data_IF_414224744317
#
_entry.id   IF_414224744317
#
_cell.length_a   1.000
_cell.length_b   1.000
_cell.length_c   1.000
_cell.angle_alpha   90.00
_cell.angle_beta   90.00
_cell.angle_gamma   90.00
#
_symmetry.space_group_name_H-M   'P 1'
#
loop_
_entity.id
_entity.type
_entity.pdbx_description
1 polymer ?
#
# COMPACT_ATOMS: atom_id res chain seq x y z
N UNK A 1 -69.55 -61.34 -16.72
CA UNK A 1 -70.63 -60.26 -15.59
C UNK A 1 -69.68 -60.18 -14.12
N UNK A 2 -68.94 -59.72 -13.66
CA UNK A 2 -69.00 -58.91 -12.86
C UNK A 2 -67.63 -58.18 -12.27
N UNK A 3 -67.62 -56.76 -12.70
CA UNK A 3 -66.57 -55.21 -12.27
C UNK A 3 -66.78 -55.81 -10.75
N UNK A 4 -65.45 -56.12 -10.03
CA UNK A 4 -65.38 -55.66 -8.78
C UNK A 4 -64.02 -54.68 -9.23
N UNK A 5 -64.27 -53.05 -8.68
CA UNK A 5 -63.75 -52.47 -7.80
C UNK A 5 -63.22 -52.51 -6.51
N UNK A 6 -61.62 -52.74 -6.78
CA UNK A 6 -61.36 -52.31 -5.58
C UNK A 6 -60.39 -50.92 -4.99
N UNK A 7 -60.66 -50.38 -4.30
CA UNK A 7 -60.58 -48.86 -3.69
C UNK A 7 -59.12 -48.66 -3.33
N UNK A 8 -58.00 -48.55 -4.07
CA UNK A 8 -57.09 -48.10 -3.21
C UNK A 8 -56.72 -47.26 -2.22
N UNK A 9 -56.88 -47.41 -1.50
CA UNK A 9 -56.46 -46.75 0.14
C UNK A 9 -55.07 -45.66 -0.11
N UNK A 10 -55.13 -44.48 -1.06
CA UNK A 10 -54.31 -43.47 -1.09
C UNK A 10 -53.75 -42.97 1.09
N UNK A 11 -53.14 -43.88 1.32
CA UNK A 11 -52.79 -43.06 2.76
C UNK A 11 -51.53 -42.21 2.43
N UNK A 12 -52.13 -40.50 2.97
CA UNK A 12 -51.46 -39.76 2.54
C UNK A 12 -50.61 -39.38 3.92
N UNK A 13 -49.40 -40.05 3.25
CA UNK A 13 -48.22 -39.60 4.55
C UNK A 13 -47.79 -38.53 4.65
N UNK A 14 -48.61 -37.52 5.23
CA UNK A 14 -48.01 -36.27 6.24
C UNK A 14 -46.98 -36.38 6.68
N UNK A 15 -45.78 -36.83 6.02
CA UNK A 15 -44.68 -36.90 6.90
C UNK A 15 -44.00 -35.63 7.12
N UNK A 16 -44.56 -34.64 8.38
CA UNK A 16 -43.36 -33.69 8.78
C UNK A 16 -42.34 -33.87 9.41
N UNK A 17 -41.09 -34.00 8.49
CA UNK A 17 -40.06 -34.80 9.25
C UNK A 17 -39.61 -33.65 10.32
N UNK A 18 -39.68 -34.32 11.29
CA UNK A 18 -39.64 -33.49 12.81
C UNK A 18 -37.96 -34.33 13.07
N UNK A 19 -36.80 -33.52 12.49
CA UNK A 19 -35.28 -33.56 12.94
C UNK A 19 -35.13 -33.43 14.40
N UNK A 20 -35.44 -34.20 15.83
CA UNK A 20 -34.54 -33.63 16.93
C UNK A 20 -33.78 -33.68 17.19
N UNK A 21 -32.67 -33.15 17.14
CA UNK A 21 -31.51 -33.21 17.15
C UNK A 21 -30.61 -31.63 17.66
N UNK A 22 -30.22 -31.55 18.58
CA UNK A 22 -29.46 -29.78 18.61
C UNK A 22 -29.05 -29.70 17.09
N UNK A 23 -29.46 -28.83 16.52
CA UNK A 23 -29.10 -27.83 15.30
C UNK A 23 -27.50 -27.66 15.78
N UNK A 24 -26.34 -28.01 15.12
CA UNK A 24 -25.41 -27.49 15.54
C UNK A 24 -25.06 -25.79 15.26
N UNK A 25 -24.79 -24.96 16.31
CA UNK A 25 -25.32 -23.77 15.91
C UNK A 25 -23.70 -23.39 14.84
N UNK A 26 -24.57 -22.33 13.84
CA UNK A 26 -23.23 -22.02 12.73
C UNK A 26 -23.24 -21.05 13.34
N UNK A 27 -21.70 -21.03 14.09
CA UNK A 27 -20.83 -19.80 14.23
C UNK A 27 -19.29 -19.40 13.36
N UNK A 28 -19.41 -19.33 12.03
CA UNK A 28 -18.40 -19.59 11.42
C UNK A 28 -18.20 -18.03 11.01
N UNK A 29 -16.93 -17.37 11.22
CA UNK A 29 -16.45 -15.75 11.24
C UNK A 29 -16.83 -15.28 9.71
N UNK A 30 -17.24 -13.83 9.84
CA UNK A 30 -17.44 -13.32 8.68
C UNK A 30 -16.67 -11.67 9.15
N UNK A 31 -16.20 -11.25 7.93
CA UNK A 31 -15.21 -9.76 8.21
C UNK A 31 -15.64 -9.06 7.08
N UNK A 32 -16.28 -8.26 7.42
CA UNK A 32 -17.00 -6.61 6.23
C UNK A 32 -15.18 -6.00 6.18
N UNK A 33 -14.67 -6.48 4.98
CA UNK A 33 -13.25 -5.30 4.85
C UNK A 33 -13.36 -4.41 4.19
N UNK A 34 -12.66 -2.61 4.81
CA UNK A 34 -12.82 -1.77 4.12
C UNK A 34 -11.43 -0.98 4.48
N UNK A 35 -11.24 0.38 3.63
CA UNK A 35 -10.38 1.02 4.27
C UNK A 35 -9.94 1.42 5.53
N UNK A 36 -10.69 1.11 6.28
CA UNK A 36 -10.43 1.52 7.92
C UNK A 36 -9.73 0.30 8.23
N UNK A 37 -9.72 -0.99 8.06
CA UNK A 37 -9.22 -1.98 8.76
C UNK A 37 -8.60 -3.19 8.09
N UNK A 38 -8.18 -2.67 6.24
CA UNK A 38 -7.60 -4.02 5.51
C UNK A 38 -6.25 -4.10 6.31
N UNK A 39 -5.63 -3.00 6.20
CA UNK A 39 -4.33 -3.24 6.91
C UNK A 39 -4.38 -4.09 8.46
N UNK A 40 -4.80 -3.88 9.50
CA UNK A 40 -5.21 -5.30 10.22
C UNK A 40 -4.89 -6.10 10.27
N UNK A 41 -5.93 -6.47 8.79
CA UNK A 41 -6.53 -7.98 8.47
C UNK A 41 -5.68 -8.74 7.53
N UNK A 42 -4.52 -8.10 7.21
CA UNK A 42 -3.39 -8.59 5.82
C UNK A 42 -3.18 -10.51 5.66
N UNK A 43 -3.29 -10.09 4.40
CA UNK A 43 -2.97 -11.92 3.94
C UNK A 43 -1.36 -11.34 3.30
N UNK A 44 -0.14 -12.13 3.87
CA UNK A 44 0.60 -12.07 3.62
C UNK A 44 1.13 -12.42 2.32
N UNK A 45 1.99 -12.16 1.40
CA UNK A 45 2.52 -12.87 -0.03
C UNK A 45 1.17 -12.72 -1.13
N UNK A 46 0.31 -12.24 -0.69
CA UNK A 46 -0.85 -12.80 -1.81
C UNK A 46 -1.39 -11.33 -2.80
N UNK A 47 -0.96 -11.26 -4.19
CA UNK A 47 -1.09 -10.73 -5.36
C UNK A 47 -2.34 -10.49 -5.53
N UNK A 48 -3.48 -11.13 -5.01
CA UNK A 48 -5.08 -10.15 -5.14
C UNK A 48 -4.94 -8.97 -3.51
N UNK A 49 -4.64 -9.52 -2.59
CA UNK A 49 -5.18 -8.60 -1.54
C UNK A 49 -4.22 -7.49 -1.93
N UNK A 50 -2.63 -7.40 -2.35
CA UNK A 50 -1.90 -6.21 -2.72
C UNK A 50 -2.47 -5.66 -3.70
N UNK A 51 -3.46 -6.18 -5.06
CA UNK A 51 -3.91 -5.37 -5.66
C UNK A 51 -5.38 -4.57 -4.92
N UNK A 52 -5.85 -5.66 -4.40
CA UNK A 52 -7.06 -4.44 -4.02
C UNK A 52 -6.95 -3.60 -2.90
N UNK A 53 -5.79 -3.37 -2.27
CA UNK A 53 -5.07 -2.62 -1.32
C UNK A 53 -4.60 -1.33 -2.08
N UNK A 54 -4.57 -1.25 -3.43
CA UNK A 54 -4.01 -0.66 -4.52
C UNK A 54 -5.47 0.27 -5.30
N UNK A 55 -6.36 -0.84 -4.84
CA UNK A 55 -7.69 -0.13 -4.93
C UNK A 55 -8.96 0.61 -4.35
N UNK A 56 -9.28 1.38 -5.18
CA UNK A 56 -10.60 1.70 -4.09
C UNK A 56 -11.77 0.99 -3.92
N UNK A 57 -11.58 0.37 -2.25
CA UNK A 57 -12.57 -0.36 -2.26
C UNK A 57 -13.67 0.28 -1.39
N UNK A 58 -14.37 -0.67 -0.84
CA UNK A 58 -16.29 -0.44 0.46
C UNK A 58 -15.99 -1.45 0.76
N UNK A 59 -16.86 -1.53 1.99
CA UNK A 59 -17.05 -2.61 2.42
C UNK A 59 -18.46 -3.52 1.69
N UNK A 60 -18.20 -4.51 1.71
CA UNK A 60 -19.38 -5.36 0.79
C UNK A 60 -20.70 -5.56 2.18
N UNK A 61 -21.99 -5.73 0.93
CA UNK A 61 -23.05 -6.28 1.89
C UNK A 61 -23.13 -7.73 2.09
N UNK A 62 -23.34 -8.40 3.04
CA UNK A 62 -22.89 -9.85 3.65
C UNK A 62 -24.27 -9.94 4.92
N UNK A 63 -24.91 -11.21 3.97
CA UNK A 63 -26.43 -11.13 4.70
C UNK A 63 -25.89 -13.11 5.16
N UNK A 64 -26.19 -13.03 6.40
CA UNK A 64 -26.64 -15.05 7.22
C UNK A 64 -27.78 -15.05 7.57
N UNK A 65 -28.39 -15.88 6.96
CA UNK A 65 -29.60 -16.72 7.28
C UNK A 65 -29.00 -18.33 7.13
N UNK A 66 -29.47 -18.45 8.98
CA UNK A 66 -29.32 -19.35 9.42
C UNK A 66 -27.62 -20.23 9.46
N UNK A 67 -27.01 -21.12 8.04
CA UNK A 67 -25.99 -21.68 7.77
C UNK A 67 -25.48 -21.19 6.83
N UNK A 68 -26.53 -20.00 5.95
CA UNK A 68 -26.26 -19.85 4.48
C UNK A 68 -25.77 -18.34 4.54
N UNK A 69 -24.41 -18.25 3.80
CA UNK A 69 -24.06 -16.61 3.53
C UNK A 69 -24.08 -16.33 2.42
N UNK A 70 -24.61 -14.58 1.95
CA UNK A 70 -24.55 -14.31 1.04
C UNK A 70 -24.10 -12.89 0.91
N UNK A 71 -22.76 -13.13 -0.21
CA UNK A 71 -22.20 -11.64 -0.15
C UNK A 71 -22.03 -10.84 -1.69
N UNK A 72 -22.07 -10.14 -1.69
CA UNK A 72 -22.66 -9.02 -2.64
C UNK A 72 -22.05 -7.41 -2.61
N UNK A 73 -21.42 -6.91 -3.93
CA UNK A 73 -21.15 -5.64 -4.25
C UNK A 73 -22.29 -4.98 -5.35
N UNK A 74 -22.43 -3.68 -4.58
CA UNK A 74 -23.69 -2.77 -5.76
C UNK A 74 -22.45 -2.04 -6.42
N UNK A 75 -23.08 -1.58 -7.45
CA UNK A 75 -22.16 0.15 -8.15
C UNK A 75 -20.59 -0.77 -9.20
N UNK A 76 -21.07 -1.35 -9.54
CA UNK A 76 -19.78 -1.81 -10.66
C UNK A 76 -18.88 -1.93 -9.59
N UNK A 77 -18.47 -2.38 -8.53
CA UNK A 77 -17.22 -3.07 -8.10
C UNK A 77 -17.31 -4.84 -8.03
N UNK A 78 -16.21 -5.05 -8.60
CA UNK A 78 -15.47 -6.77 -8.07
C UNK A 78 -15.54 -6.87 -6.51
N UNK A 79 -16.37 -8.19 -5.96
CA UNK A 79 -16.25 -9.19 -4.66
C UNK A 79 -14.77 -9.78 -4.96
N UNK A 80 -13.94 -9.46 -3.89
CA UNK A 80 -12.25 -10.42 -3.38
C UNK A 80 -13.06 -10.60 -2.23
N UNK A 81 -12.51 -12.06 -2.07
CA UNK A 81 -12.78 -12.97 -0.56
C UNK A 81 -11.38 -13.15 -0.09
N UNK A 82 -11.03 -13.07 0.88
CA UNK A 82 -9.33 -13.16 1.89
C UNK A 82 -9.59 -14.83 2.98
N UNK A 83 -8.93 -15.76 3.40
CA UNK A 83 -8.75 -16.46 4.54
C UNK A 83 -7.29 -15.92 5.56
N UNK A 84 -7.29 -16.47 6.02
CA UNK A 84 -5.56 -16.00 6.91
C UNK A 84 -4.58 -16.19 5.71
N UNK A 85 -4.61 -16.77 5.00
CA UNK A 85 -3.47 -17.39 4.05
C UNK A 85 -4.11 -17.13 2.51
N UNK A 86 -4.95 -17.17 2.22
CA UNK A 86 -5.36 -17.30 0.85
C UNK A 86 -6.39 -16.04 0.28
N UNK A 87 -6.76 -16.24 -1.09
CA UNK A 87 -8.32 -15.37 -1.69
C UNK A 87 -8.16 -15.89 -2.77
N UNK A 88 -9.54 -14.98 -3.18
CA UNK A 88 -10.07 -15.42 -4.69
C UNK A 88 -10.57 -14.18 -4.87
N UNK A 89 -10.86 -13.98 -6.24
CA UNK A 89 -11.43 -12.61 -6.91
C UNK A 89 -12.13 -13.62 -7.29
N UNK A 90 -14.11 -13.60 -6.93
CA UNK A 90 -15.74 -13.81 -7.62
C UNK A 90 -15.60 -12.88 -8.61
N UNK A 91 -15.95 -11.34 -8.62
CA UNK A 91 -15.92 -10.72 -9.73
C UNK A 91 -17.45 -10.08 -9.34
N UNK A 92 -17.68 -9.57 -10.32
CA UNK A 92 -19.36 -8.96 -9.99
C UNK A 92 -20.60 -10.02 -9.83
N UNK A 93 -20.04 -10.66 -9.68
CA UNK A 93 -21.53 -12.03 -9.13
C UNK A 93 -21.65 -11.77 -7.97
N UNK A 94 -22.14 -12.87 -7.18
CA UNK A 94 -22.58 -12.79 -5.60
C UNK A 94 -22.31 -14.12 -5.45
N UNK A 95 -21.37 -14.04 -4.22
CA UNK A 95 -21.09 -15.44 -3.52
C UNK A 95 -22.15 -15.72 -2.65
N UNK A 96 -22.00 -16.87 -2.87
CA UNK A 96 -23.03 -18.02 -1.86
C UNK A 96 -22.30 -19.18 -1.23
N UNK A 97 -22.38 -19.20 -0.34
CA UNK A 97 -21.71 -20.37 0.93
C UNK A 97 -22.51 -21.17 1.76
N UNK A 98 -21.83 -21.85 2.49
CA UNK A 98 -22.48 -22.35 3.55
C UNK A 98 -21.34 -22.82 4.68
N UNK A 99 -22.12 -22.70 5.89
CA UNK A 99 -21.19 -22.69 7.61
C UNK A 99 -21.52 -24.37 7.49
N UNK A 100 -19.99 -25.16 7.77
CA UNK A 100 -20.37 -26.22 8.12
C UNK A 100 -20.10 -26.32 9.65
N UNK A 101 -21.48 -26.48 10.34
CA UNK A 101 -21.69 -26.89 11.66
C UNK A 101 -20.55 -27.27 12.52
N UNK A 102 -19.82 -28.34 12.26
CA UNK A 102 -18.92 -29.43 12.74
C UNK A 102 -17.84 -28.69 12.59
N UNK A 103 -17.05 -28.16 11.78
CA UNK A 103 -15.98 -27.49 11.50
C UNK A 103 -16.03 -26.04 11.71
N UNK A 104 -17.04 -25.68 12.08
CA UNK A 104 -16.85 -23.73 11.93
C UNK A 104 -16.88 -23.27 10.67
N UNK A 105 -16.28 -23.71 10.02
CA UNK A 105 -15.50 -23.15 8.15
C UNK A 105 -16.60 -23.13 7.32
N UNK A 106 -16.65 -22.05 6.34
CA UNK A 106 -17.39 -21.81 5.50
C UNK A 106 -17.13 -22.70 4.18
N UNK A 107 -18.10 -22.78 3.77
CA UNK A 107 -17.75 -23.55 2.51
C UNK A 107 -18.40 -23.18 1.30
N UNK A 108 -17.27 -22.52 0.46
CA UNK A 108 -17.63 -21.76 -0.44
C UNK A 108 -17.11 -21.88 -2.06
N UNK A 109 -18.04 -21.69 -3.00
CA UNK A 109 -17.43 -22.23 -4.29
C UNK A 109 -17.18 -21.08 -4.93
N UNK A 110 -16.07 -20.80 -4.98
CA UNK A 110 -14.93 -19.72 -6.24
C UNK A 110 -14.75 -19.96 -7.19
N UNK A 111 -15.56 -21.13 -7.96
CA UNK A 111 -15.28 -21.16 -9.65
C UNK A 111 -14.34 -22.51 -9.98
N UNK A 112 -14.29 -23.04 -9.18
CA UNK A 112 -13.13 -24.28 -8.77
C UNK A 112 -13.67 -25.38 -8.35
N UNK A 113 -14.51 -25.17 -8.01
CA UNK A 113 -14.83 -25.96 -7.10
C UNK A 113 -15.49 -25.66 -5.50
N UNK A 114 -16.02 -26.23 -4.51
CA UNK A 114 -16.09 -26.05 -3.18
C UNK A 114 -14.68 -25.53 -2.34
N UNK A 115 -14.44 -24.77 -1.78
CA UNK A 115 -12.90 -24.50 -0.99
C UNK A 115 -13.66 -24.07 0.04
N UNK A 116 -12.75 -24.71 1.17
CA UNK A 116 -12.99 -24.13 3.23
C UNK A 116 -12.64 -22.67 3.18
N UNK A 117 -13.32 -21.85 4.13
CA UNK A 117 -12.86 -20.57 4.75
C UNK A 117 -12.77 -20.78 6.48
N UNK A 118 -11.60 -20.45 6.88
CA UNK A 118 -11.79 -20.37 8.15
C UNK A 118 -12.43 -18.72 8.86
N UNK A 119 -11.97 -17.92 8.53
CA UNK A 119 -12.38 -16.28 8.43
C UNK A 119 -12.77 -16.43 6.72
N UNK A 120 -14.38 -15.99 6.49
CA UNK A 120 -14.59 -15.07 5.30
C UNK A 120 -14.43 -13.59 5.65
N UNK A 121 -13.02 -13.22 5.14
CA UNK A 121 -13.25 -11.65 4.68
C UNK A 121 -13.53 -11.37 3.52
N UNK A 122 -14.20 -10.59 3.49
CA UNK A 122 -15.03 -9.96 1.88
C UNK A 122 -14.68 -8.42 1.94
N UNK A 123 -14.16 -7.97 0.73
CA UNK A 123 -14.14 -6.56 -0.05
C UNK A 123 -14.97 -6.30 -1.14
N UNK A 124 -15.17 -4.99 -1.30
CA UNK A 124 -15.91 -4.53 -3.05
C UNK A 124 -14.60 -3.76 -3.18
N UNK A 125 -14.05 -4.22 -4.96
CA UNK A 125 -13.05 -3.30 -5.35
C UNK A 125 -13.60 -2.10 -6.95
N UNK A 126 -13.37 -1.21 -6.95
CA UNK A 126 -13.93 -0.82 -7.86
C UNK A 126 -12.87 -0.69 -9.06
N UNK A 127 -13.98 -1.56 -9.86
CA UNK A 127 -13.22 -1.57 -11.26
C UNK A 127 -12.66 -0.69 -12.13
N UNK A 128 -11.44 -0.53 -12.65
CA UNK A 128 -10.54 0.61 -12.97
C UNK A 128 -10.35 1.73 -12.23
N UNK A 129 -10.66 1.73 -10.80
CA UNK A 129 -9.93 2.58 -9.58
C UNK A 129 -8.91 1.89 -9.22
N UNK A 130 -8.08 0.48 -10.41
CA UNK A 130 -6.99 0.32 -9.71
C UNK A 130 -5.81 1.48 -10.14
N UNK A 131 -5.35 1.69 -8.47
CA UNK A 131 -3.72 2.34 -8.96
C UNK A 131 -3.04 2.08 -9.88
N UNK A 132 -3.76 2.00 -11.35
CA UNK A 132 -2.64 1.84 -12.27
C UNK A 132 -1.44 2.56 -12.14
N UNK A 133 -0.43 1.86 -11.49
CA UNK A 133 0.89 2.37 -11.39
C UNK A 133 1.82 1.81 -12.70
N UNK A 134 1.73 2.54 -13.77
CA UNK A 134 2.18 2.37 -15.08
C UNK A 134 3.95 3.33 -15.05
N UNK A 135 4.51 2.88 -15.96
CA UNK A 135 5.69 3.53 -16.37
C UNK A 135 5.79 5.03 -16.87
N UNK A 136 4.50 4.84 -17.32
CA UNK A 136 4.22 5.97 -18.31
C UNK A 136 3.43 7.42 -17.24
N UNK A 137 2.98 6.85 -16.04
CA UNK A 137 1.95 7.64 -15.14
C UNK A 137 2.64 8.97 -14.95
N UNK A 138 2.08 10.15 -14.95
CA UNK A 138 2.85 11.19 -14.37
C UNK A 138 3.45 11.59 -12.95
N UNK A 139 4.61 11.99 -13.35
CA UNK A 139 5.19 11.23 -11.75
C UNK A 139 5.85 12.56 -11.01
N UNK A 140 5.90 12.41 -10.16
CA UNK A 140 7.25 13.75 -9.55
C UNK A 140 8.24 13.14 -9.14
N UNK A 141 9.23 14.70 -9.30
CA UNK A 141 10.58 14.08 -8.58
C UNK A 141 10.53 14.50 -7.26
N UNK A 142 10.87 13.96 -6.38
CA UNK A 142 10.58 13.98 -5.15
C UNK A 142 12.44 14.32 -4.79
N UNK A 143 12.40 15.47 -4.15
CA UNK A 143 13.78 16.22 -3.76
C UNK A 143 13.74 16.31 -1.77
N UNK A 144 14.74 15.22 -1.11
CA UNK A 144 14.42 15.26 -0.02
C UNK A 144 15.71 15.58 1.05
N UNK A 145 15.71 16.04 1.78
CA UNK A 145 16.81 16.14 2.65
C UNK A 145 17.58 16.35 4.13
N UNK A 146 18.29 15.54 4.53
CA UNK A 146 18.30 15.35 6.43
C UNK A 146 18.07 17.10 6.69
N UNK A 147 18.14 17.22 7.52
CA UNK A 147 18.34 18.71 8.09
C UNK A 147 19.50 18.17 8.93
N UNK A 148 20.18 17.55 9.21
CA UNK A 148 21.70 17.35 9.81
C UNK A 148 22.66 17.67 8.57
N UNK A 149 22.05 18.20 7.38
CA UNK A 149 23.35 18.45 6.10
C UNK A 149 23.86 20.06 6.68
N UNK A 150 24.65 20.41 5.62
CA UNK A 150 25.01 21.54 5.09
C UNK A 150 23.69 22.30 4.38
N UNK A 151 23.29 23.29 4.46
CA UNK A 151 22.21 23.79 3.58
C UNK A 151 23.18 24.13 2.09
N UNK A 152 24.28 24.43 2.24
CA UNK A 152 24.96 25.36 0.95
C UNK A 152 25.11 23.83 -0.19
N UNK A 153 25.54 22.73 0.48
CA UNK A 153 25.50 21.13 0.01
C UNK A 153 24.10 20.98 -0.69
N UNK A 154 23.31 21.29 0.31
CA UNK A 154 21.87 20.61 -0.46
C UNK A 154 21.76 21.87 -1.73
N UNK A 155 21.86 22.93 -1.56
CA UNK A 155 21.14 24.24 -2.45
C UNK A 155 22.05 24.02 -3.80
N UNK A 156 23.38 23.29 -3.79
CA UNK A 156 24.42 23.32 -4.79
C UNK A 156 23.82 22.19 -5.60
N UNK A 157 23.54 20.91 -4.63
CA UNK A 157 23.19 19.52 -5.74
C UNK A 157 21.87 19.90 -6.04
N UNK A 158 20.83 20.79 -5.73
CA UNK A 158 19.31 21.14 -6.16
C UNK A 158 19.86 21.65 -7.27
N UNK A 159 20.37 22.83 -7.62
CA UNK A 159 21.23 23.57 -8.30
C UNK A 159 21.42 22.99 -9.94
N UNK A 160 22.17 21.91 -9.83
CA UNK A 160 22.46 20.73 -10.66
C UNK A 160 21.18 20.08 -11.34
N UNK A 161 20.07 19.91 -10.52
CA UNK A 161 18.78 19.69 -11.21
C UNK A 161 18.46 20.79 -12.00
N UNK A 162 18.57 21.62 -11.61
CA UNK A 162 17.77 22.92 -12.43
C UNK A 162 18.58 23.59 -13.66
N UNK A 163 19.71 23.43 -13.46
CA UNK A 163 20.84 24.00 -14.83
C UNK A 163 21.65 22.90 -15.15
N UNK A 164 21.80 21.52 -14.52
CA UNK A 164 22.87 20.54 -15.53
C UNK A 164 21.73 20.06 -16.72
N UNK A 165 22.43 19.05 -17.66
CA UNK A 165 22.34 18.30 -18.42
C UNK A 165 20.80 17.22 -18.41
N UNK A 166 20.64 17.24 -17.40
CA UNK A 166 19.76 16.57 -16.33
C UNK A 166 17.83 17.05 -16.55
N UNK A 167 18.21 18.19 -17.02
CA UNK A 167 16.83 19.21 -17.41
C UNK A 167 15.53 18.40 -18.10
N UNK A 168 15.97 17.36 -18.79
CA UNK A 168 15.46 16.79 -19.81
C UNK A 168 15.42 15.06 -19.82
N UNK A 169 14.76 15.26 -18.20
CA UNK A 169 13.63 13.78 -18.27
C UNK A 169 12.22 13.88 -18.34
N UNK A 170 11.99 13.55 -18.99
CA UNK A 170 10.52 14.13 -20.41
C UNK A 170 9.45 13.14 -19.23
N UNK A 171 9.64 12.49 -18.48
CA UNK A 171 8.54 11.73 -17.67
C UNK A 171 8.07 12.43 -16.16
N UNK A 172 8.63 13.47 -15.93
CA UNK A 172 8.59 14.51 -14.69
C UNK A 172 7.64 15.59 -14.78
N UNK A 173 6.49 15.82 -14.21
CA UNK A 173 5.35 16.78 -14.43
C UNK A 173 5.62 17.67 -13.22
N UNK A 174 5.85 17.47 -12.33
CA UNK A 174 5.84 17.96 -10.85
C UNK A 174 7.34 17.66 -10.04
N UNK A 175 7.29 19.00 -9.26
CA UNK A 175 8.50 18.84 -8.12
C UNK A 175 7.60 18.58 -6.93
N UNK A 176 8.27 17.15 -6.03
CA UNK A 176 8.15 17.43 -4.23
C UNK A 176 9.03 17.53 -3.66
N UNK A 177 9.34 18.61 -2.37
CA UNK A 177 10.33 18.43 -1.44
C UNK A 177 10.19 17.72 0.17
N UNK A 178 11.07 17.14 0.78
CA UNK A 178 11.08 17.37 1.83
C UNK A 178 12.07 17.47 2.71
N UNK A 179 12.14 17.94 3.95
CA UNK A 179 12.65 18.02 5.02
C UNK A 179 12.66 16.91 6.24
N UNK A 180 13.33 16.03 6.06
CA UNK A 180 13.50 14.74 7.13
C UNK A 180 14.33 15.31 8.60
N UNK A 181 14.29 14.53 9.30
CA UNK A 181 15.50 14.65 10.53
C UNK A 181 15.05 15.67 11.12
N UNK A 182 13.93 16.43 11.36
CA UNK A 182 12.90 17.40 12.64
C UNK A 182 12.30 16.80 13.10
N UNK A 183 12.57 17.80 14.30
CA UNK A 183 11.78 17.75 16.00
C UNK A 183 10.16 17.62 15.47
N UNK A 184 9.99 18.74 14.65
CA UNK A 184 9.01 18.84 14.00
C UNK A 184 8.62 18.69 12.82
N UNK A 185 7.89 17.34 12.45
CA UNK A 185 7.50 17.01 10.99
C UNK A 185 6.87 17.97 9.95
N UNK A 186 7.92 17.78 9.07
CA UNK A 186 7.47 18.81 7.95
C UNK A 186 6.19 18.12 7.07
N UNK A 187 5.58 18.91 6.14
CA UNK A 187 4.44 18.54 5.17
C UNK A 187 5.51 17.91 3.99
N UNK A 188 5.01 17.51 3.01
CA UNK A 188 5.98 17.32 1.59
C UNK A 188 5.29 18.27 0.77
N UNK A 189 5.70 19.33 0.26
CA UNK A 189 5.09 19.93 -0.76
C UNK A 189 5.39 19.75 -1.82
N UNK A 190 4.60 19.82 -2.69
CA UNK A 190 4.25 19.50 -4.14
C UNK A 190 4.34 20.66 -4.71
N UNK A 191 4.88 20.70 -6.25
CA UNK A 191 4.89 22.10 -6.71
C UNK A 191 4.33 21.77 -8.38
N UNK A 192 3.47 22.29 -8.38
CA UNK A 192 3.02 22.02 -10.24
C UNK A 192 2.68 23.46 -10.77
N UNK A 193 3.35 23.42 -11.49
CA UNK A 193 3.31 25.00 -12.41
C UNK A 193 3.22 24.23 -14.16
N UNK A 194 3.33 25.60 -15.02
CA UNK A 194 3.29 25.49 -16.66
C UNK A 194 4.32 24.53 -16.95
N UNK A 195 5.48 24.42 -16.47
CA UNK A 195 6.71 23.79 -17.06
C UNK A 195 7.53 22.96 -16.17
N UNK A 196 7.96 22.04 -16.15
CA UNK A 196 8.84 21.31 -15.03
C UNK A 196 10.13 21.85 -14.35
N UNK A 197 10.30 23.25 -14.96
CA UNK A 197 11.65 23.97 -14.63
C UNK A 197 11.05 25.02 -13.77
N UNK A 198 9.46 25.64 -14.18
CA UNK A 198 8.89 26.89 -12.95
C UNK A 198 8.51 25.60 -12.08
N UNK A 199 7.97 24.37 -11.92
CA UNK A 199 8.19 23.33 -10.55
C UNK A 199 9.54 23.42 -9.66
N UNK A 200 10.58 23.02 -10.50
CA UNK A 200 11.65 23.35 -9.96
C UNK A 200 12.40 24.86 -9.30
N UNK A 201 12.39 25.92 -9.54
CA UNK A 201 12.21 27.19 -9.15
C UNK A 201 11.65 27.08 -8.09
N UNK A 202 10.22 26.99 -7.98
CA UNK A 202 8.89 27.49 -7.23
C UNK A 202 9.43 26.69 -5.89
N UNK A 203 10.30 25.59 -6.16
CA UNK A 203 10.60 24.47 -4.77
C UNK A 203 12.11 24.74 -4.55
N UNK A 204 13.09 25.40 -5.53
CA UNK A 204 14.08 26.07 -4.84
C UNK A 204 13.79 27.37 -4.02
N UNK A 205 12.91 28.49 -4.38
CA UNK A 205 12.51 29.21 -4.10
C UNK A 205 12.06 29.02 -2.59
N UNK A 206 10.98 28.05 -2.22
CA UNK A 206 10.50 27.18 -1.33
C UNK A 206 11.74 27.15 0.13
N UNK A 207 12.46 26.36 -0.55
CA UNK A 207 13.69 25.51 0.11
C UNK A 207 14.38 26.95 0.52
N UNK A 208 14.92 27.48 -0.15
CA UNK A 208 15.70 29.11 0.30
C UNK A 208 15.18 29.84 1.05
N UNK A 209 13.70 29.97 1.17
CA UNK A 209 12.99 30.71 1.78
C UNK A 209 12.86 30.04 3.42
N UNK A 210 12.41 28.95 3.14
CA UNK A 210 12.14 28.07 4.63
C UNK A 210 13.43 28.02 5.44
N UNK A 211 14.53 27.66 4.41
CA UNK A 211 16.29 27.33 5.44
C UNK A 211 15.86 26.13 6.48
N UNK A 212 17.22 25.74 6.60
CA UNK A 212 17.25 25.20 7.47
C UNK A 212 17.10 25.89 8.66
N UNK A 213 16.69 25.30 9.90
CA UNK A 213 16.48 26.06 10.87
C UNK A 213 17.69 24.60 11.77
N UNK A 214 18.66 24.99 12.43
CA UNK A 214 19.39 23.71 13.01
C UNK A 214 18.73 23.52 14.33
N UNK A 215 17.82 24.15 14.59
CA UNK A 215 17.13 24.16 16.04
C UNK A 215 16.17 22.79 16.19
N UNK A 216 15.91 22.87 14.97
CA UNK A 216 15.16 21.64 14.30
C UNK A 216 15.73 20.37 14.03
N UNK A 217 16.99 20.10 14.42
CA UNK A 217 17.94 18.47 14.68
C UNK A 217 17.35 17.71 15.49
N UNK A 218 17.68 16.67 15.50
CA UNK A 218 17.53 15.80 16.79
C UNK A 218 18.77 16.38 18.05
N UNK A 219 17.77 16.03 18.86
CA UNK A 219 19.09 16.64 19.92
C UNK A 219 20.19 15.37 20.36
N UNK A 220 19.52 14.41 20.27
CA UNK A 220 20.52 13.04 19.98
C UNK A 220 21.07 12.13 19.15
N UNK A 221 22.28 11.91 19.13
CA UNK A 221 22.84 11.05 18.19
C UNK A 221 22.23 9.80 18.28
N UNK A 222 21.28 9.28 19.37
CA UNK A 222 21.27 8.36 19.11
C UNK A 222 19.80 8.39 18.54
N UNK A 223 19.04 8.98 18.28
CA UNK A 223 17.53 9.22 17.22
C UNK A 223 18.14 8.76 15.96
N UNK A 224 17.50 7.71 15.64
CA UNK A 224 17.53 7.64 14.12
C UNK A 224 17.05 8.43 13.46
N UNK A 225 17.08 8.17 11.97
CA UNK A 225 16.41 8.93 11.17
C UNK A 225 15.14 8.88 10.67
N UNK A 226 14.00 9.67 10.50
CA UNK A 226 12.31 9.03 10.29
C UNK A 226 12.78 9.04 8.67
N UNK A 227 13.46 9.30 7.64
CA UNK A 227 13.67 9.22 6.75
C UNK A 227 12.38 7.95 6.10
N UNK A 228 12.33 7.27 6.75
CA UNK A 228 11.38 5.64 6.35
C UNK A 228 10.30 6.08 6.78
N UNK A 229 9.53 6.78 7.52
CA UNK A 229 8.45 7.71 7.90
C UNK A 229 7.98 8.64 6.95
N UNK A 230 8.89 9.24 6.21
CA UNK A 230 8.75 10.29 5.43
C UNK A 230 8.62 9.67 4.00
N UNK A 231 9.44 8.53 3.37
CA UNK A 231 8.96 7.61 2.50
C UNK A 231 7.56 7.43 2.69
N UNK A 232 6.90 6.91 3.64
CA UNK A 232 5.90 5.86 3.68
C UNK A 232 4.97 7.33 3.39
N UNK A 233 5.09 8.66 4.13
CA UNK A 233 4.13 9.76 4.22
C UNK A 233 4.05 10.44 2.86
N UNK A 234 5.14 9.80 1.90
CA UNK A 234 5.40 10.35 0.39
C UNK A 234 4.15 9.53 0.23
N UNK A 235 4.50 8.06 0.14
CA UNK A 235 3.56 6.57 -1.01
C UNK A 235 2.12 7.03 -0.32
N UNK A 236 1.81 7.42 0.97
CA UNK A 236 0.56 7.41 1.66
C UNK A 236 -0.40 8.75 1.70
N UNK A 237 0.15 9.83 0.49
CA UNK A 237 -0.07 11.15 0.17
C UNK A 237 -1.31 11.14 -0.33
N UNK A 238 -1.66 10.14 -1.21
CA UNK A 238 -2.49 10.37 -2.20
C UNK A 238 -2.70 11.13 -3.45
N UNK A 239 -1.03 11.57 -3.28
CA UNK A 239 -0.51 12.57 -4.68
C UNK A 239 -0.64 11.97 -5.84
N UNK A 240 -1.48 12.30 -7.52
CA UNK A 240 -1.37 11.46 -8.40
C UNK A 240 -0.47 11.21 -8.95
N UNK A 241 0.73 11.92 -8.23
CA UNK A 241 2.33 11.79 -9.35
C UNK A 241 2.91 10.71 -8.30
N UNK A 242 2.45 10.26 -7.13
CA UNK A 242 3.51 9.11 -6.46
C UNK A 242 3.95 7.73 -7.21
N UNK A 243 3.01 7.50 -8.10
CA UNK A 243 2.95 6.45 -8.77
C UNK A 243 4.52 6.73 -9.99
N UNK A 244 5.66 5.84 -10.21
CA UNK A 244 6.65 5.71 -10.97
C UNK A 244 7.87 7.16 -10.76
N UNK A 245 6.87 8.04 -9.35
CA UNK A 245 8.41 9.10 -9.21
C UNK A 245 9.57 8.29 -8.76
N UNK A 246 10.30 9.65 -9.02
CA UNK A 246 12.42 8.87 -8.45
C UNK A 246 12.14 10.27 -7.12
N UNK A 247 12.83 9.67 -6.46
CA UNK A 247 12.82 10.07 -4.85
C UNK A 247 14.74 9.93 -4.79
N UNK A 248 15.06 11.30 -4.93
CA UNK A 248 16.50 11.50 -4.73
C UNK A 248 16.44 12.18 -3.23
N UNK A 249 17.47 11.51 -2.56
CA UNK A 249 17.60 11.37 -0.67
C UNK A 249 18.81 11.90 -0.71
N UNK A 250 19.04 12.57 0.17
CA UNK A 250 20.66 13.26 0.85
C UNK A 250 20.55 12.88 2.24
N UNK A 251 21.14 11.87 2.95
CA UNK A 251 21.22 11.69 4.31
C UNK A 251 22.32 12.21 4.64
N UNK A 252 22.39 12.32 5.97
CA UNK A 252 23.82 12.40 7.22
C UNK A 252 23.54 11.47 8.33
N UNK A 253 21.92 11.71 8.91
CA UNK A 253 21.76 10.33 10.27
C UNK A 253 21.36 8.93 9.32
N UNK A 254 21.48 8.47 9.99
CA UNK A 254 21.42 6.48 9.56
C UNK A 254 20.11 6.51 10.32
N UNK A 255 18.84 5.67 9.89
CA UNK A 255 17.87 5.00 10.78
C UNK A 255 18.34 3.87 11.44
N UNK A 256 17.23 3.97 12.25
CA UNK A 256 17.28 2.60 13.66
C UNK A 256 16.82 1.57 13.36
N UNK A 257 15.56 1.73 12.67
CA UNK A 257 15.00 0.69 11.83
C UNK A 257 15.54 -0.12 11.22
N UNK A 258 15.65 -1.24 10.91
CA UNK A 258 16.38 -2.71 10.30
C UNK A 258 15.10 -3.14 9.55
N UNK A 259 13.85 -3.71 10.22
CA UNK A 259 12.78 -4.16 9.40
C UNK A 259 12.14 -3.41 8.29
N UNK A 260 12.44 -3.53 7.11
CA UNK A 260 11.91 -2.20 5.87
C UNK A 260 11.26 -3.36 4.64
N UNK A 261 10.73 -4.40 5.17
CA UNK A 261 9.60 -5.45 4.50
C UNK A 261 8.78 -4.56 3.95
N UNK A 262 7.76 -4.15 5.00
CA UNK A 262 6.26 -3.02 4.52
C UNK A 262 6.89 -2.06 3.24
N UNK A 263 7.87 -1.19 3.78
CA UNK A 263 8.43 0.05 3.07
C UNK A 263 9.02 -0.48 1.44
N UNK A 264 9.57 -1.80 1.18
CA UNK A 264 10.08 -2.32 0.16
C UNK A 264 8.71 -3.03 -1.02
N UNK A 265 7.76 -3.13 -0.06
CA UNK A 265 6.67 -3.70 -0.72
C UNK A 265 5.64 -2.60 -1.76
N UNK A 266 6.07 -1.52 -0.99
CA UNK A 266 5.27 0.15 -1.29
C UNK A 266 5.97 0.76 -2.10
N UNK A 267 7.21 0.93 -2.16
CA UNK A 267 8.11 1.29 -2.99
C UNK A 267 8.11 0.44 -4.61
N UNK A 268 7.82 -0.94 -4.08
CA UNK A 268 8.03 -2.08 -5.90
C UNK A 268 6.14 -1.73 -6.59
N UNK A 269 5.69 -1.83 -5.73
CA UNK A 269 4.10 -1.50 -5.71
C UNK A 269 3.84 -0.13 -6.31
N UNK A 270 4.40 0.85 -5.99
CA UNK A 270 4.22 2.39 -6.35
C UNK A 270 5.81 2.79 -7.63
N UNK A 271 6.71 1.84 -8.06
CA UNK A 271 7.13 1.85 -9.03
C UNK A 271 8.10 3.09 -8.67
N UNK A 272 8.61 3.15 -7.75
CA UNK A 272 9.09 4.52 -6.82
C UNK A 272 10.75 4.31 -7.39
N UNK A 273 11.77 4.61 -7.96
CA UNK A 273 12.87 4.70 -7.92
C UNK A 273 13.79 5.68 -7.12
N UNK A 274 14.47 4.58 -6.30
CA UNK A 274 15.59 5.44 -4.98
C UNK A 274 16.60 5.48 -5.95
N UNK A 275 17.23 7.02 -5.68
CA UNK A 275 18.69 7.54 -5.53
C UNK A 275 19.05 7.75 -4.13
N UNK A 276 19.77 7.70 -3.69
CA UNK A 276 20.25 7.95 -1.94
C UNK A 276 21.81 8.57 -1.75
N UNK A 277 22.35 9.28 -1.60
CA UNK A 277 22.91 10.18 -1.22
C UNK A 277 23.60 10.18 -0.29
N UNK A 278 24.26 9.36 0.97
CA UNK A 278 24.60 9.58 2.27
C UNK A 278 26.17 9.99 2.17
N UNK A 279 26.24 11.31 3.49
CA UNK A 279 27.61 11.74 3.52
C UNK A 279 27.58 10.75 4.71
N UNK A 280 29.03 10.72 4.95
CA UNK A 280 29.77 9.93 6.13
C UNK A 280 30.82 10.34 6.62
N UNK A 281 31.50 10.39 7.98
CA UNK A 281 30.47 9.72 9.19
C UNK A 281 29.08 9.85 9.50
N UNK A 282 28.17 9.18 9.44
CA UNK A 282 26.63 9.64 9.81
C UNK A 282 26.83 10.58 11.12
N UNK A 283 26.04 11.29 11.11
CA UNK A 283 25.92 12.33 12.63
C UNK A 283 24.53 11.92 13.89
N UNK A 284 23.92 10.80 13.16
CA UNK A 284 23.35 9.85 14.22
C UNK A 284 23.09 8.28 13.45
N UNK A 285 22.14 7.38 14.87
CA UNK A 285 21.19 6.54 14.57
C UNK A 285 22.08 5.57 14.45
N UNK A 286 22.21 4.27 14.36
CA UNK A 286 22.85 2.93 14.47
C UNK A 286 22.96 2.09 13.01
N UNK A 287 22.17 2.26 12.08
CA UNK A 287 21.49 1.37 11.48
C UNK A 287 22.25 2.23 9.62
N UNK A 288 23.30 2.36 9.26
CA UNK A 288 23.74 2.39 7.75
C UNK A 288 23.23 2.11 6.67
N UNK A 289 23.24 0.65 6.78
CA UNK A 289 23.43 -0.45 6.10
C UNK A 289 21.62 -0.21 5.75
N UNK A 290 20.82 -0.12 6.43
CA UNK A 290 19.34 -0.05 6.18
C UNK A 290 18.73 0.76 4.63
N UNK A 291 19.39 1.94 4.32
CA UNK A 291 19.54 2.37 3.28
C UNK A 291 19.56 1.91 2.08
N UNK A 292 21.07 1.58 2.33
CA UNK A 292 21.89 0.45 1.19
C UNK A 292 20.52 -0.59 0.68
N UNK A 293 20.63 -1.67 2.23
CA UNK A 293 19.13 -3.07 1.85
C UNK A 293 18.27 -2.03 1.31
N UNK A 294 17.46 -1.09 1.26
CA UNK A 294 16.28 -0.83 0.77
C UNK A 294 16.65 -0.55 -0.35
N UNK A 295 17.37 0.62 -1.04
CA UNK A 295 18.19 0.72 -2.79
C UNK A 295 17.96 -0.26 -3.17
N UNK A 296 18.88 -1.60 -2.72
CA UNK A 296 19.23 -3.14 -3.21
C UNK A 296 17.98 -3.56 -3.39
N UNK A 297 17.34 -3.85 -2.46
CA UNK A 297 15.81 -4.28 -2.76
C UNK A 297 14.81 -4.05 -3.30
N UNK A 298 14.89 -2.98 -3.88
CA UNK A 298 13.72 -1.83 -4.42
C UNK A 298 14.26 -1.78 -5.98
N UNK A 299 15.72 -1.76 -6.80
CA UNK A 299 16.38 -1.63 -7.65
C UNK A 299 16.79 -0.12 -7.67
N UNK A 300 16.90 0.07 -6.59
CA UNK A 300 17.97 1.67 -6.78
C UNK A 300 19.18 2.03 -6.54
N UNK A 301 19.40 3.24 -5.99
CA UNK A 301 20.94 3.66 -5.79
C UNK A 301 20.75 4.01 -4.29
N UNK A 302 22.07 3.58 -4.11
CA UNK A 302 22.92 3.96 -2.60
C UNK A 302 24.63 4.19 -2.53
N UNK A 303 24.38 5.18 -2.06
CA UNK A 303 26.15 5.67 -2.40
C UNK A 303 26.58 6.45 -1.08
N UNK A 304 27.68 6.46 -0.48
CA UNK A 304 28.33 6.96 0.66
C UNK A 304 29.48 7.36 0.30
N UNK A 305 29.77 9.23 0.54
CA UNK A 305 30.82 9.58 0.82
C UNK A 305 31.35 10.43 1.81
N UNK A 306 32.39 10.95 1.93
CA UNK A 306 32.89 12.02 3.24
C UNK A 306 31.94 13.23 2.82
N UNK A 307 32.20 13.68 1.65
CA UNK A 307 30.94 15.21 0.99
C UNK A 307 29.82 14.40 0.30
N UNK A 308 28.86 15.11 0.46
CA UNK A 308 27.69 15.04 0.08
C UNK A 308 27.57 15.23 -1.41
N UNK A 309 28.29 15.93 -2.03
CA UNK A 309 28.21 16.77 -2.82
C UNK A 309 28.80 15.63 -3.97
N UNK A 310 30.21 15.06 -3.39
CA UNK A 310 31.03 13.92 -4.21
C UNK A 310 29.80 12.70 -4.97
N UNK A 311 28.67 12.40 -3.91
CA UNK A 311 27.97 11.00 -3.74
C UNK A 311 26.86 11.77 -4.95
N UNK A 312 26.49 12.68 -4.98
CA UNK A 312 25.32 13.01 -5.77
C UNK A 312 26.04 13.36 -7.32
N UNK A 313 27.14 13.64 -7.68
CA UNK A 313 27.73 13.12 -8.89
C UNK A 313 27.55 11.68 -9.38
N UNK A 314 27.82 10.79 -8.88
CA UNK A 314 27.48 9.43 -9.16
C UNK A 314 26.04 9.02 -9.36
N UNK A 315 25.06 10.12 -8.90
CA UNK A 315 23.67 9.70 -9.16
C UNK A 315 23.06 10.19 -10.19
N UNK A 316 24.07 11.26 -10.59
CA UNK A 316 23.14 11.99 -11.94
C UNK A 316 22.97 11.08 -13.18
#
# INVERSE_FOLDING_TARGET
>A
MKLLLLPALFLTVNGCLRIFGKTATCACKTLKIDRSNMHENEVKDNALYDMVLATTMKAPEILIDDCAVHVYCGGGSELYIFDTDKGAKIGDYTLDGSCDPSQQKWQLDVGNGIEQYTVLKAVCALKGTENKCYPESPAAFLFAYSNDLDYSDVEEVYSRFIYGPVFYWEKYVIVATSRFDTKTKEEIMFFENNTLGDSYRAASDYMNKTRMDPSQRFDSSETGSDVLDMLERFIDSDHYSVCASRAFIMMKRSPNEVEISKIVRKIRQWRIELNIAIEHPSSGGLHPETMYNLAAKTNGYCSFAPEIIEVSDILF
#
